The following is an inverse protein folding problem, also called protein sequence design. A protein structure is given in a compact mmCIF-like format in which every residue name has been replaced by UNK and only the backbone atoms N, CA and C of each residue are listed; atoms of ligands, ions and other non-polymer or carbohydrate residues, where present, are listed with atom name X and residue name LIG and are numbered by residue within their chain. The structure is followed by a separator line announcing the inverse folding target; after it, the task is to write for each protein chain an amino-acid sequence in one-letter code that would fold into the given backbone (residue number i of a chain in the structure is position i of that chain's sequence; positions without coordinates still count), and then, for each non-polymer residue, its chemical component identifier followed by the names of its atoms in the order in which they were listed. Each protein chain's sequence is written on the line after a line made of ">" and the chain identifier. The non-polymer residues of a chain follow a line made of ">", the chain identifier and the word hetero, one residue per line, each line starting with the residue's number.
data_IF_872882247192
#
_entry.id   IF_872882247192
#
_cell.length_a   1.000
_cell.length_b   1.000
_cell.length_c   1.000
_cell.angle_alpha   90.00
_cell.angle_beta   90.00
_cell.angle_gamma   90.00
#
_symmetry.space_group_name_H-M   'P 1'
#
loop_
_entity.id
_entity.type
_entity.pdbx_description
1 polymer ?
#
# COMPACT_ATOMS: atom_id res chain seq x y z
N UNK A 1 -26.77 -71.63 20.84
CA UNK A 1 -26.17 -72.48 19.45
C UNK A 1 -25.02 -71.23 19.93
N UNK A 2 -24.04 -71.21 20.68
CA UNK A 2 -22.51 -70.82 20.43
C UNK A 2 -21.87 -70.82 19.27
N UNK A 3 -21.22 -70.00 18.68
CA UNK A 3 -21.05 -70.12 17.62
C UNK A 3 -19.25 -69.73 17.63
N UNK A 4 -18.28 -70.00 17.74
CA UNK A 4 -17.04 -70.46 17.60
C UNK A 4 -16.25 -69.28 16.65
N UNK A 5 -15.36 -69.08 16.50
CA UNK A 5 -14.32 -68.13 15.71
C UNK A 5 -13.67 -68.97 15.01
N UNK A 6 -12.81 -68.71 13.95
CA UNK A 6 -11.67 -68.98 13.98
C UNK A 6 -10.84 -67.03 13.39
N UNK A 7 -9.86 -67.24 13.44
CA UNK A 7 -8.65 -66.29 12.74
C UNK A 7 -8.38 -65.63 11.44
N UNK A 8 -7.96 -64.60 11.78
CA UNK A 8 -7.18 -64.15 10.56
C UNK A 8 -5.94 -63.46 10.46
N UNK A 9 -4.70 -64.19 9.80
CA UNK A 9 -3.07 -64.06 10.51
C UNK A 9 -2.44 -61.97 9.98
N UNK A 10 -2.15 -61.96 10.44
CA UNK A 10 -0.91 -60.44 10.55
C UNK A 10 -0.24 -60.84 9.08
N UNK A 11 -0.36 -59.74 8.45
CA UNK A 11 0.52 -58.73 7.35
C UNK A 11 0.80 -57.66 7.50
N UNK A 12 2.08 -57.43 8.15
CA UNK A 12 2.97 -56.34 8.61
C UNK A 12 3.01 -55.52 6.79
N UNK A 13 2.57 -54.43 6.54
CA UNK A 13 3.08 -53.34 5.53
C UNK A 13 2.87 -52.58 5.97
N UNK A 14 4.04 -52.04 6.23
CA UNK A 14 4.50 -50.52 5.68
C UNK A 14 3.67 -49.43 5.46
N UNK A 15 3.33 -48.01 5.73
CA UNK A 15 2.90 -46.99 5.74
C UNK A 15 3.79 -46.21 6.73
N UNK A 16 5.13 -45.86 6.45
CA UNK A 16 5.63 -45.25 7.02
C UNK A 16 5.26 -43.73 6.44
N UNK A 17 4.52 -43.27 7.34
CA UNK A 17 4.23 -41.72 6.73
C UNK A 17 5.79 -41.09 6.58
N UNK A 18 5.70 -40.83 4.94
CA UNK A 18 6.52 -39.65 5.09
C UNK A 18 6.45 -38.80 5.67
N UNK A 19 7.51 -38.48 6.78
CA UNK A 19 7.95 -36.84 7.46
C UNK A 19 9.03 -36.40 6.46
N UNK A 20 9.40 -35.21 5.69
CA UNK A 20 10.25 -34.70 5.27
C UNK A 20 10.42 -34.64 4.20
N UNK A 21 9.10 -33.37 3.58
CA UNK A 21 9.81 -32.36 2.83
C UNK A 21 9.54 -31.22 2.72
N UNK A 22 9.49 -30.49 3.91
CA UNK A 22 9.77 -28.97 3.95
C UNK A 22 11.26 -28.36 3.61
N UNK A 23 11.32 -27.95 2.66
CA UNK A 23 12.21 -27.32 2.39
C UNK A 23 12.77 -25.83 2.89
N UNK A 24 13.65 -25.57 2.79
CA UNK A 24 14.16 -24.76 3.87
C UNK A 24 13.00 -23.10 3.79
N UNK A 25 12.67 -22.88 4.75
CA UNK A 25 11.66 -21.48 4.79
C UNK A 25 12.30 -20.11 4.40
N UNK A 26 12.06 -19.70 3.20
CA UNK A 26 12.18 -18.40 2.72
C UNK A 26 12.02 -17.64 3.09
N UNK A 27 12.60 -16.30 3.04
CA UNK A 27 12.36 -15.10 4.02
C UNK A 27 12.60 -14.99 5.50
N UNK A 28 13.05 -15.69 5.86
CA UNK A 28 13.45 -16.05 7.60
C UNK A 28 14.76 -15.55 8.08
N UNK A 29 15.41 -15.56 7.03
CA UNK A 29 17.32 -14.93 7.45
C UNK A 29 17.27 -13.65 6.64
N UNK A 30 17.61 -12.47 7.39
CA UNK A 30 17.66 -11.12 6.64
C UNK A 30 18.98 -11.03 5.94
N UNK A 31 19.62 -11.82 5.97
CA UNK A 31 20.86 -11.46 5.47
C UNK A 31 20.84 -13.13 4.51
N UNK A 32 20.36 -13.89 4.29
CA UNK A 32 21.02 -15.49 3.80
C UNK A 32 19.59 -15.07 3.17
N UNK A 33 19.13 -15.88 1.96
CA UNK A 33 18.50 -17.06 1.23
C UNK A 33 18.17 -18.07 1.94
N UNK A 34 17.25 -19.05 1.38
CA UNK A 34 17.16 -20.77 2.12
C UNK A 34 17.51 -21.69 0.75
N UNK A 35 18.55 -20.72 0.41
CA UNK A 35 19.37 -21.43 -0.80
C UNK A 35 20.85 -20.98 -0.36
N UNK A 36 20.95 -20.11 1.04
CA UNK A 36 22.36 -19.95 1.42
C UNK A 36 23.11 -18.70 0.68
N UNK A 37 22.34 -18.25 -0.44
CA UNK A 37 23.17 -16.78 -1.09
C UNK A 37 23.08 -15.55 -0.24
N UNK A 38 23.90 -14.33 -0.90
CA UNK A 38 23.57 -13.19 0.09
C UNK A 38 22.18 -12.80 -0.25
N UNK A 39 21.40 -12.04 0.70
CA UNK A 39 20.29 -11.58 0.34
C UNK A 39 20.45 -10.21 -0.17
N UNK A 40 19.67 -10.00 -1.22
CA UNK A 40 19.56 -8.60 -2.23
C UNK A 40 19.18 -7.26 -0.81
N UNK A 41 19.29 -6.06 -1.09
CA UNK A 41 19.27 -4.88 -0.02
C UNK A 41 19.18 -3.95 -1.01
N UNK A 42 18.49 -2.66 -0.13
CA UNK A 42 18.70 -1.71 -0.82
C UNK A 42 18.78 -0.66 0.37
N UNK A 43 19.87 0.61 0.04
CA UNK A 43 20.17 1.83 0.92
C UNK A 43 19.36 2.95 0.75
N UNK A 44 19.11 3.47 1.27
CA UNK A 44 18.18 5.02 1.23
C UNK A 44 19.34 6.01 0.38
N UNK A 45 18.78 6.13 -1.22
CA UNK A 45 19.42 6.84 -2.22
C UNK A 45 19.14 8.67 -1.53
N UNK A 46 17.62 8.81 -1.51
CA UNK A 46 17.61 9.98 -1.08
C UNK A 46 15.70 10.25 -0.52
N UNK A 47 15.17 10.84 0.49
CA UNK A 47 14.32 10.85 1.14
C UNK A 47 13.35 11.62 -0.15
N UNK A 48 12.52 10.85 -1.37
CA UNK A 48 12.12 12.08 -2.30
C UNK A 48 10.22 11.94 -1.80
N UNK A 49 10.13 11.09 -1.27
CA UNK A 49 8.66 10.88 -0.84
C UNK A 49 8.43 10.32 1.08
N UNK A 50 7.70 11.49 1.47
CA UNK A 50 7.62 10.61 2.98
C UNK A 50 6.05 10.70 2.82
N UNK A 51 6.01 8.80 3.30
CA UNK A 51 4.55 8.87 3.38
C UNK A 51 3.89 8.97 5.02
N UNK A 52 3.19 9.20 5.41
CA UNK A 52 2.17 9.18 6.84
C UNK A 52 1.14 8.51 6.85
N UNK A 53 0.58 7.35 7.89
CA UNK A 53 -0.45 6.50 7.40
C UNK A 53 -0.56 6.98 8.87
N UNK A 54 -2.21 7.63 8.29
CA UNK A 54 -3.16 8.52 9.08
C UNK A 54 -3.60 7.59 10.45
N UNK A 55 -3.55 6.29 10.21
CA UNK A 55 -4.06 5.62 11.47
C UNK A 55 -4.96 4.54 10.60
N UNK A 56 -5.38 3.09 11.34
CA UNK A 56 -6.00 2.12 10.70
C UNK A 56 -7.26 1.81 10.51
N UNK A 57 -7.97 2.90 11.17
CA UNK A 57 -9.27 2.82 11.07
C UNK A 57 -9.99 3.32 9.55
N UNK A 58 -10.89 2.39 9.39
CA UNK A 58 -11.52 2.16 7.66
C UNK A 58 -13.10 3.00 8.07
N UNK A 59 -13.95 3.20 7.36
CA UNK A 59 -15.06 3.29 7.09
C UNK A 59 -15.43 1.68 6.61
N UNK A 60 -14.96 1.02 5.79
CA UNK A 60 -14.98 -0.64 5.22
C UNK A 60 -14.15 -1.56 5.64
N UNK A 61 -14.07 -2.29 5.16
CA UNK A 61 -13.10 -3.32 5.40
C UNK A 61 -13.19 -4.48 4.53
N UNK A 62 -12.48 -3.89 3.61
CA UNK A 62 -11.76 -4.82 2.23
C UNK A 62 -11.38 -6.02 2.51
N UNK A 63 -11.44 -7.10 1.47
CA UNK A 63 -11.41 -8.79 1.56
C UNK A 63 -9.80 -8.52 1.25
N UNK A 64 -8.93 -7.78 1.07
CA UNK A 64 -7.40 -8.14 0.50
C UNK A 64 -6.72 -6.67 1.20
N UNK A 65 -7.04 -6.14 1.74
CA UNK A 65 -6.87 -4.79 2.03
C UNK A 65 -5.28 -5.37 2.88
N UNK A 66 -4.32 -4.73 2.42
CA UNK A 66 -3.19 -5.30 2.76
C UNK A 66 -2.25 -4.36 4.14
N UNK A 67 -3.17 -3.83 4.45
CA UNK A 67 -2.97 -3.08 5.95
C UNK A 67 -3.74 -3.28 7.07
N UNK A 68 -4.49 -4.29 6.70
CA UNK A 68 -5.62 -4.69 7.13
C UNK A 68 -6.99 -3.70 8.02
N UNK A 69 -7.46 -2.51 7.16
CA UNK A 69 -7.93 -1.20 7.87
C UNK A 69 -9.31 -2.12 7.62
N UNK A 70 -9.82 -1.63 8.94
CA UNK A 70 -11.68 -1.52 8.97
C UNK A 70 -11.79 -0.82 10.12
N UNK A 71 -13.11 -0.78 10.22
CA UNK A 71 -13.82 -0.06 11.32
C UNK A 71 -13.26 -0.15 12.77
N UNK A 72 -12.57 -1.66 13.41
CA UNK A 72 -12.11 -2.25 14.28
C UNK A 72 -10.74 -2.08 14.65
N UNK A 73 -10.09 -2.15 13.73
CA UNK A 73 -8.74 -2.13 13.51
C UNK A 73 -8.14 -0.84 13.90
N UNK A 74 -7.34 -0.66 15.00
CA UNK A 74 -7.24 0.63 15.78
C UNK A 74 -5.44 0.41 16.13
N UNK A 75 -4.61 -0.96 15.36
CA UNK A 75 -3.41 -1.11 15.95
C UNK A 75 -2.37 0.19 15.51
N UNK A 76 -2.24 0.62 13.94
CA UNK A 76 -2.21 1.71 13.80
C UNK A 76 -3.31 3.22 14.76
N UNK A 77 -3.02 4.11 15.33
CA UNK A 77 -3.58 5.47 15.71
C UNK A 77 -3.32 6.50 14.92
N UNK A 78 -4.54 7.24 15.01
CA UNK A 78 -4.18 8.72 14.21
C UNK A 78 -3.06 9.03 14.91
N UNK A 79 -2.29 9.71 13.97
CA UNK A 79 -1.16 10.72 13.84
C UNK A 79 -1.95 12.28 14.22
N UNK A 80 -1.13 12.93 15.26
CA UNK A 80 -1.11 14.12 15.28
C UNK A 80 -0.47 15.32 14.02
N UNK A 81 -1.35 16.34 13.87
CA UNK A 81 -0.59 17.38 13.34
C UNK A 81 0.43 17.92 13.82
N UNK A 82 0.68 17.88 15.14
CA UNK A 82 1.93 17.72 15.98
C UNK A 82 3.20 17.44 15.72
N UNK A 83 2.98 15.38 15.74
CA UNK A 83 3.84 14.62 15.17
C UNK A 83 3.97 14.96 13.87
N UNK A 84 3.05 15.05 12.69
CA UNK A 84 3.61 15.06 11.50
C UNK A 84 4.31 16.67 11.53
N UNK A 85 4.32 17.57 11.69
CA UNK A 85 4.61 19.15 11.82
C UNK A 85 6.49 18.60 12.66
N UNK A 86 6.79 17.74 13.27
CA UNK A 86 8.03 17.26 13.45
C UNK A 86 8.91 16.89 12.62
N UNK A 87 8.09 16.03 12.09
CA UNK A 87 8.94 15.30 10.47
C UNK A 87 9.36 16.24 9.81
N UNK A 88 8.27 16.74 9.15
CA UNK A 88 8.49 18.05 8.41
C UNK A 88 9.56 19.01 8.46
N UNK A 89 9.77 19.59 10.13
CA UNK A 89 10.94 20.40 10.62
C UNK A 89 11.96 19.72 10.43
N UNK A 90 11.81 18.30 10.43
CA UNK A 90 13.50 17.10 10.38
C UNK A 90 13.76 17.37 9.29
N UNK A 91 12.43 17.05 8.17
CA UNK A 91 13.18 17.31 6.62
C UNK A 91 13.94 18.31 6.04
N UNK A 92 13.16 19.99 6.73
CA UNK A 92 13.78 20.93 6.59
C UNK A 92 15.43 21.16 6.90
N UNK A 93 15.48 21.01 8.65
CA UNK A 93 17.03 21.15 8.97
C UNK A 93 17.76 20.13 8.52
N UNK A 94 17.32 19.04 7.63
CA UNK A 94 18.22 17.88 7.35
C UNK A 94 18.60 18.30 6.28
N UNK A 95 17.94 19.42 5.40
CA UNK A 95 17.90 19.52 4.01
C UNK A 95 18.04 18.53 3.20
N UNK A 96 16.59 17.44 3.63
CA UNK A 96 16.30 15.95 3.02
C UNK A 96 16.40 15.89 1.27
N UNK A 97 15.47 17.05 0.71
CA UNK A 97 15.12 17.42 -0.38
C UNK A 97 14.00 16.78 -0.74
N UNK A 98 13.17 16.19 0.18
CA UNK A 98 11.64 15.91 0.11
C UNK A 98 11.31 16.77 -1.00
N UNK A 99 9.75 15.79 -1.70
CA UNK A 99 9.34 16.69 -2.90
C UNK A 99 7.85 16.49 -2.72
N UNK A 100 7.51 15.45 -1.83
CA UNK A 100 6.40 14.54 -1.78
C UNK A 100 5.80 14.09 -0.39
N UNK A 101 4.59 14.85 -0.08
CA UNK A 101 3.83 13.95 1.32
C UNK A 101 2.63 13.34 0.73
N UNK A 102 2.98 11.66 1.10
CA UNK A 102 1.80 11.16 0.64
C UNK A 102 0.96 10.48 1.65
N UNK A 103 -0.27 10.50 2.24
CA UNK A 103 -1.51 10.34 3.19
C UNK A 103 -2.03 9.06 2.56
N UNK A 104 -2.07 8.36 3.71
CA UNK A 104 -2.58 6.69 3.12
C UNK A 104 -2.72 6.12 4.96
N UNK A 105 -3.02 4.90 4.95
CA UNK A 105 -4.09 4.17 6.48
C UNK A 105 -5.07 3.23 6.03
N UNK A 106 -5.96 3.87 6.74
CA UNK A 106 -7.50 3.35 6.84
C UNK A 106 -7.85 4.35 5.96
N UNK A 107 -8.96 4.64 6.19
CA UNK A 107 -9.52 5.76 5.43
C UNK A 107 -8.68 7.34 5.81
N UNK A 108 -7.92 8.20 5.48
CA UNK A 108 -7.48 9.26 5.62
C UNK A 108 -8.20 10.66 6.08
N UNK A 109 -9.29 10.43 5.82
CA UNK A 109 -10.53 11.39 6.32
C UNK A 109 -11.54 10.97 7.28
N UNK A 110 -10.86 9.73 8.20
CA UNK A 110 -11.07 9.47 9.38
C UNK A 110 -10.21 10.08 10.19
N UNK A 111 -9.40 10.43 10.05
CA UNK A 111 -8.68 11.14 11.33
C UNK A 111 -8.73 12.66 11.44
N UNK A 112 -9.57 13.77 12.28
CA UNK A 112 -9.96 14.75 12.39
C UNK A 112 -8.89 15.71 11.80
N UNK A 113 -7.67 16.03 11.91
CA UNK A 113 -6.92 16.58 11.66
C UNK A 113 -6.34 16.42 10.70
N UNK A 114 -6.51 15.63 9.79
CA UNK A 114 -6.16 15.39 7.83
C UNK A 114 -6.30 16.50 7.19
N UNK A 115 -7.33 17.53 7.37
CA UNK A 115 -7.11 18.62 6.73
C UNK A 115 -6.29 19.53 7.18
N UNK A 116 -5.88 19.60 8.27
CA UNK A 116 -4.65 20.39 9.10
C UNK A 116 -3.56 20.22 8.62
N UNK A 117 -3.42 18.44 8.69
CA UNK A 117 -1.84 17.93 8.00
C UNK A 117 -1.94 18.21 6.49
N UNK A 118 -3.14 18.19 5.64
CA UNK A 118 -2.76 18.52 4.00
C UNK A 118 -2.31 20.16 4.18
N UNK A 119 -3.02 21.07 4.95
CA UNK A 119 -2.87 22.38 4.80
C UNK A 119 -1.10 22.85 5.09
N UNK A 120 -1.00 21.97 6.50
CA UNK A 120 0.32 22.53 6.55
C UNK A 120 1.48 21.70 5.54
N UNK A 121 1.37 20.15 4.83
CA UNK A 121 2.20 19.78 3.85
C UNK A 121 2.33 20.81 2.90
N UNK A 122 1.06 21.75 2.46
CA UNK A 122 0.67 22.03 1.16
C UNK A 122 1.62 23.75 1.13
N UNK A 123 1.33 24.53 2.36
CA UNK A 123 2.03 25.49 2.53
C UNK A 123 3.18 25.64 3.35
N UNK A 124 4.14 24.70 3.12
CA UNK A 124 5.50 24.04 3.05
C UNK A 124 6.12 24.06 1.79
N UNK A 125 4.85 24.06 0.86
CA UNK A 125 5.52 23.08 -0.80
C UNK A 125 5.73 22.37 -1.07
N UNK A 126 5.26 20.99 -0.12
CA UNK A 126 5.50 19.52 -1.07
C UNK A 126 4.55 19.59 -1.85
N UNK A 127 4.56 18.62 -2.46
CA UNK A 127 3.60 18.24 -3.26
C UNK A 127 2.58 16.94 -2.75
N UNK A 128 1.54 17.27 -2.65
CA UNK A 128 0.45 16.12 -1.95
C UNK A 128 -0.52 14.85 -2.47
N UNK A 129 -0.10 14.00 -2.12
CA UNK A 129 -0.87 13.01 -2.77
C UNK A 129 -1.75 12.22 -1.63
N UNK A 130 -2.81 12.08 -1.81
CA UNK A 130 -4.01 10.67 -0.18
C UNK A 130 -4.71 10.05 -1.26
N UNK A 131 -4.34 8.92 -0.58
CA UNK A 131 -4.72 7.82 -1.10
C UNK A 131 -6.54 7.77 -0.18
N UNK A 132 -7.37 7.66 -0.79
CA UNK A 132 -8.79 7.87 0.00
C UNK A 132 -10.03 6.94 -1.14
N UNK A 133 -11.14 6.64 -0.32
CA UNK A 133 -12.26 5.71 -1.21
C UNK A 133 -13.22 6.88 -1.49
N UNK A 134 -12.64 7.89 -1.14
CA UNK A 134 -13.82 8.95 -2.26
C UNK A 134 -15.16 8.77 -1.04
N UNK A 135 -15.09 7.97 0.09
CA UNK A 135 -17.21 7.80 0.56
C UNK A 135 -17.11 8.96 1.67
N UNK A 136 -17.94 9.14 2.13
CA UNK A 136 -18.96 9.52 3.23
C UNK A 136 -17.29 10.63 4.28
N UNK A 137 -16.87 10.23 4.56
CA UNK A 137 -15.58 10.39 5.54
C UNK A 137 -15.02 11.61 4.97
N UNK A 138 -14.13 11.67 3.49
CA UNK A 138 -14.10 12.65 2.84
C UNK A 138 -15.03 14.03 2.61
N UNK A 139 -16.29 13.40 2.29
CA UNK A 139 -17.31 14.39 1.98
C UNK A 139 -17.80 15.23 3.10
N UNK A 140 -17.25 14.68 4.06
CA UNK A 140 -17.59 16.02 5.52
C UNK A 140 -16.87 17.27 5.55
N UNK A 141 -15.67 16.88 4.87
CA UNK A 141 -14.88 18.52 4.17
C UNK A 141 -14.63 19.27 3.22
N UNK A 142 -15.96 18.87 2.54
CA UNK A 142 -16.42 19.59 1.26
C UNK A 142 -15.84 21.03 1.14
N UNK A 143 -16.29 21.77 1.92
CA UNK A 143 -15.98 23.03 1.88
C UNK A 143 -14.77 23.37 2.57
N UNK A 144 -13.79 22.65 3.20
CA UNK A 144 -12.28 22.61 3.34
C UNK A 144 -11.58 22.40 2.46
N UNK A 145 -11.48 21.11 1.73
CA UNK A 145 -11.34 20.57 0.70
C UNK A 145 -11.56 21.99 -0.55
N UNK A 146 -12.42 22.33 -0.76
CA UNK A 146 -12.80 23.35 -1.91
C UNK A 146 -11.59 24.50 -1.51
N UNK A 147 -11.43 25.32 -0.44
CA UNK A 147 -10.94 26.21 -0.33
C UNK A 147 -8.85 25.62 -0.14
N UNK A 148 -8.84 24.26 0.00
CA UNK A 148 -7.52 24.00 0.03
C UNK A 148 -7.15 24.14 -1.72
N UNK A 149 -7.91 23.63 -2.29
CA UNK A 149 -8.10 23.40 -4.02
C UNK A 149 -7.93 24.72 -4.55
N UNK A 150 -8.30 25.42 -4.03
CA UNK A 150 -8.47 27.14 -4.89
C UNK A 150 -6.88 27.39 -4.51
N UNK A 151 -6.52 27.16 -3.12
CA UNK A 151 -5.32 27.52 -2.63
C UNK A 151 -4.06 27.07 -3.33
N UNK A 152 -3.96 25.50 -3.84
CA UNK A 152 -3.17 24.53 -3.73
C UNK A 152 -3.37 23.47 -5.20
N UNK A 153 -4.57 23.97 -6.08
CA UNK A 153 -4.78 22.98 -6.92
C UNK A 153 -3.61 22.12 -7.58
N UNK A 154 -2.71 22.17 -8.21
CA UNK A 154 -1.55 21.89 -9.14
C UNK A 154 -0.68 21.13 -8.36
N UNK A 155 -0.83 21.21 -6.85
CA UNK A 155 -0.12 20.86 -5.61
C UNK A 155 -0.43 19.56 -4.78
N UNK A 156 -1.60 18.93 -5.20
CA UNK A 156 -2.64 18.34 -4.84
C UNK A 156 -2.96 17.47 -5.43
N UNK A 157 -2.95 15.98 -5.32
CA UNK A 157 -3.40 14.66 -5.32
C UNK A 157 -4.34 13.97 -4.98
N UNK A 158 -5.70 14.03 -5.06
CA UNK A 158 -6.62 12.79 -4.89
C UNK A 158 -6.51 11.26 -5.67
N UNK A 159 -5.91 10.05 -5.12
CA UNK A 159 -5.95 8.85 -5.52
C UNK A 159 -7.05 8.54 -5.15
N UNK A 160 -7.88 8.10 -5.75
CA UNK A 160 -9.34 7.66 -5.68
C UNK A 160 -9.06 5.77 -5.92
N UNK A 161 -9.37 5.12 -4.96
CA UNK A 161 -9.55 3.63 -4.94
C UNK A 161 -10.38 3.15 -5.74
N UNK A 162 -10.44 2.97 -6.88
CA UNK A 162 -11.57 2.26 -7.76
C UNK A 162 -11.11 0.74 -8.30
N UNK A 163 -11.39 -0.14 -7.32
CA UNK A 163 -10.81 -1.42 -8.14
C UNK A 163 -11.18 -1.81 -9.68
N UNK A 164 -12.34 -1.95 -9.68
CA UNK A 164 -12.99 -2.09 -11.21
C UNK A 164 -13.83 -1.22 -11.77
N UNK A 165 -13.82 -1.20 -12.89
CA UNK A 165 -15.00 -0.46 -13.32
C UNK A 165 -16.46 -0.85 -13.35
N UNK A 166 -16.58 -1.98 -12.63
CA UNK A 166 -18.18 -2.51 -12.71
C UNK A 166 -18.11 -2.44 -11.43
N UNK A 167 -19.53 -2.52 -10.86
CA UNK A 167 -20.09 -2.28 -9.66
C UNK A 167 -19.99 -3.45 -8.94
N UNK A 168 -20.29 -4.45 -9.59
CA UNK A 168 -20.21 -6.21 -8.99
C UNK A 168 -18.88 -6.61 -8.62
N UNK A 169 -17.88 -6.38 -9.26
CA UNK A 169 -16.51 -6.56 -8.69
C UNK A 169 -15.65 -5.55 -8.34
N UNK A 170 -16.16 -4.43 -7.77
CA UNK A 170 -15.98 -3.25 -7.29
C UNK A 170 -16.30 -3.68 -5.20
N UNK A 171 -17.69 -4.05 -5.34
CA UNK A 171 -17.93 -4.37 -4.41
C UNK A 171 -17.72 -5.85 -3.95
N UNK A 172 -17.41 -6.57 -4.83
CA UNK A 172 -16.36 -7.55 -3.94
C UNK A 172 -15.44 -7.34 -3.22
N UNK A 173 -14.88 -6.88 -3.76
CA UNK A 173 -13.49 -6.01 -3.12
C UNK A 173 -14.04 -5.71 -2.05
N UNK A 174 -14.42 -4.38 -2.16
CA UNK A 174 -14.63 -3.10 -1.16
C UNK A 174 -15.83 -3.11 -0.13
N UNK A 175 -16.86 -4.05 -0.37
CA UNK A 175 -18.14 -4.97 0.52
C UNK A 175 -19.20 -4.43 -0.02
N UNK A 176 -20.28 -4.82 0.31
CA UNK A 176 -21.25 -3.80 -0.63
C UNK A 176 -21.62 -2.77 -0.05
N UNK A 177 -22.41 -2.04 -0.76
CA UNK A 177 -22.93 -0.91 -0.78
C UNK A 177 -21.70 0.23 -0.67
N UNK A 178 -20.70 -0.72 -1.47
CA UNK A 178 -19.34 0.98 -1.41
C UNK A 178 -19.58 1.88 -2.83
N UNK A 179 -20.04 0.91 -4.12
CA UNK A 179 -20.15 1.82 -5.15
C UNK A 179 -20.73 2.96 -5.34
N UNK A 180 -22.26 3.36 -4.48
CA UNK A 180 -22.72 4.22 -4.88
C UNK A 180 -22.20 5.81 -3.95
N UNK A 181 -21.41 5.62 -2.88
CA UNK A 181 -21.00 6.49 -2.01
C UNK A 181 -19.35 6.89 -3.24
N UNK A 182 -18.75 5.91 -3.12
CA UNK A 182 -17.49 5.90 -3.65
C UNK A 182 -18.28 6.79 -5.09
N UNK A 183 -18.67 7.09 -6.21
CA UNK A 183 -19.19 7.37 -7.32
C UNK A 183 -19.20 8.78 -6.93
N UNK A 184 -20.26 8.76 -6.37
CA UNK A 184 -20.97 10.44 -5.62
C UNK A 184 -19.71 11.23 -5.44
N UNK A 185 -18.20 10.57 -4.49
CA UNK A 185 -17.54 11.24 -4.32
C UNK A 185 -16.90 11.67 -5.16
N UNK A 186 -16.53 10.75 -6.27
CA UNK A 186 -15.49 10.89 -7.58
C UNK A 186 -16.02 11.96 -8.54
N UNK A 187 -17.54 11.80 -8.39
CA UNK A 187 -18.30 12.88 -8.85
C UNK A 187 -17.87 14.35 -8.98
N UNK A 188 -18.38 14.53 -7.13
CA UNK A 188 -18.05 15.75 -6.54
C UNK A 188 -16.56 16.56 -7.09
N UNK A 189 -15.58 15.28 -6.89
CA UNK A 189 -14.27 15.92 -6.40
C UNK A 189 -13.86 16.39 -8.09
N UNK A 190 -14.58 15.87 -9.48
CA UNK A 190 -14.16 15.95 -10.93
C UNK A 190 -14.81 17.28 -11.34
N UNK A 191 -16.01 17.41 -11.03
CA UNK A 191 -17.20 18.53 -10.95
C UNK A 191 -16.66 20.24 -10.29
N UNK A 192 -15.58 19.42 -9.22
CA UNK A 192 -15.07 20.85 -8.65
C UNK A 192 -13.80 21.10 -9.22
N UNK A 193 -12.86 19.96 -10.13
CA UNK A 193 -11.70 20.80 -10.42
C UNK A 193 -10.24 19.85 -9.75
N UNK A 194 -10.93 18.87 -8.93
CA UNK A 194 -9.47 18.75 -8.11
C UNK A 194 -8.99 17.83 -9.47
N UNK A 195 -7.25 17.30 -8.94
CA UNK A 195 -6.70 16.39 -9.83
C UNK A 195 -6.99 15.42 -8.73
N UNK A 196 -7.64 14.15 -9.88
CA UNK A 196 -7.68 12.57 -9.55
C UNK A 196 -6.65 11.83 -10.12
N UNK A 197 -6.52 10.90 -9.40
CA UNK A 197 -5.76 9.33 -10.12
C UNK A 197 -6.69 8.47 -9.44
N UNK A 198 -6.60 7.23 -10.04
CA UNK A 198 -7.37 6.21 -9.85
C UNK A 198 -6.40 5.07 -9.90
N UNK A 199 -6.60 4.02 -8.38
CA UNK A 199 -5.84 2.97 -8.37
C UNK A 199 -6.85 1.72 -8.87
N UNK A 200 -7.07 1.54 -9.75
CA UNK A 200 -7.59 -0.12 -9.89
C UNK A 200 -6.62 -1.62 -9.32
N UNK A 201 -7.51 -2.49 -9.70
CA UNK A 201 -6.82 -3.84 -9.66
C UNK A 201 -7.52 -4.98 -10.89
N UNK A 202 -5.93 -5.27 -10.55
CA UNK A 202 -5.98 -6.72 -12.39
C UNK A 202 -6.55 -7.92 -11.87
N UNK A 203 -7.40 -8.25 -11.03
CA UNK A 203 -7.52 -9.45 -10.26
C UNK A 203 -8.42 -10.73 -10.75
N UNK A 204 -9.24 -9.88 -11.86
CA UNK A 204 -10.38 -10.35 -12.63
C UNK A 204 -9.59 -11.11 -14.16
N UNK A 205 -9.04 -11.62 -13.97
CA UNK A 205 -8.11 -12.09 -15.14
C UNK A 205 -8.66 -10.99 -16.87
N UNK A 206 -8.82 -10.40 -16.95
CA UNK A 206 -9.32 -8.88 -17.74
C UNK A 206 -7.45 -8.20 -18.40
N UNK A 207 -7.35 -8.68 -19.75
CA UNK A 207 -6.36 -7.44 -19.99
C UNK A 207 -6.14 -6.28 -19.94
N UNK A 208 -5.03 -5.88 -19.51
CA UNK A 208 -4.87 -4.11 -19.26
C UNK A 208 -6.08 -3.35 -20.70
N UNK A 209 -5.76 -3.39 -21.60
CA UNK A 209 -6.27 -2.74 -22.80
C UNK A 209 -8.20 -2.93 -22.30
N UNK A 210 -9.06 -4.10 -22.00
CA UNK A 210 -10.01 -4.34 -21.80
C UNK A 210 -10.30 -3.45 -20.32
N UNK A 211 -9.42 -3.76 -19.51
CA UNK A 211 -9.68 -2.65 -18.18
C UNK A 211 -9.69 -1.14 -18.59
N UNK A 212 -8.69 -0.47 -18.97
CA UNK A 212 -8.56 0.59 -19.87
C UNK A 212 -10.10 0.80 -20.51
N UNK A 213 -10.06 0.63 -21.12
CA UNK A 213 -11.41 0.57 -22.09
C UNK A 213 -13.02 0.75 -21.16
N UNK A 214 -12.77 -0.24 -20.07
CA UNK A 214 -13.70 -0.25 -19.01
C UNK A 214 -14.43 0.56 -18.17
N UNK A 215 -12.70 1.61 -17.72
CA UNK A 215 -12.43 2.96 -17.28
C UNK A 215 -13.11 3.86 -17.90
N UNK A 216 -12.65 3.67 -19.12
CA UNK A 216 -13.11 5.11 -19.81
C UNK A 216 -14.44 4.94 -20.33
N UNK A 217 -15.18 3.56 -20.56
CA UNK A 217 -16.97 3.99 -20.50
C UNK A 217 -17.29 4.99 -19.43
N UNK A 218 -16.65 4.16 -17.80
CA UNK A 218 -17.53 4.55 -16.64
C UNK A 218 -17.10 5.73 -16.24
N UNK A 219 -15.99 6.61 -16.94
CA UNK A 219 -15.37 7.68 -16.61
C UNK A 219 -16.25 9.03 -17.82
N UNK A 220 -16.73 8.19 -18.87
CA UNK A 220 -17.68 9.20 -19.78
C UNK A 220 -19.10 9.05 -19.38
N UNK A 221 -19.55 7.88 -19.02
CA UNK A 221 -21.19 7.40 -18.71
C UNK A 221 -21.20 8.92 -17.39
N UNK A 222 -20.23 9.23 -16.90
CA UNK A 222 -20.34 9.85 -15.37
C UNK A 222 -19.51 10.74 -14.92
N UNK A 223 -19.35 11.40 -16.33
CA UNK A 223 -18.22 12.94 -16.41
C UNK A 223 -17.18 12.91 -15.67
N UNK A 224 -16.80 11.76 -15.42
CA UNK A 224 -15.23 12.05 -14.31
C UNK A 224 -13.91 12.45 -15.55
N UNK A 225 -13.31 12.89 -15.28
CA UNK A 225 -12.56 14.35 -15.40
C UNK A 225 -10.91 13.90 -15.90
N UNK A 226 -11.11 11.89 -16.34
CA UNK A 226 -9.52 10.99 -16.12
C UNK A 226 -9.48 10.46 -17.08
N UNK A 227 -7.94 10.89 -17.31
CA UNK A 227 -7.55 9.80 -18.54
C UNK A 227 -7.32 8.47 -18.26
N UNK A 228 -8.36 7.69 -18.75
CA UNK A 228 -7.85 6.10 -18.55
C UNK A 228 -6.96 5.55 -19.07
N UNK A 229 -6.74 5.95 -20.68
CA UNK A 229 -5.10 5.79 -20.89
C UNK A 229 -4.15 5.78 -20.30
N UNK A 230 -4.12 6.93 -19.79
CA UNK A 230 -2.83 7.60 -18.66
C UNK A 230 -2.42 6.19 -17.73
N UNK A 231 -1.15 6.05 -17.50
CA UNK A 231 -0.90 5.18 -16.40
C UNK A 231 -0.48 5.69 -15.36
N UNK A 232 -0.27 7.13 -15.19
CA UNK A 232 -0.34 8.27 -14.80
C UNK A 232 -1.61 8.33 -13.28
N UNK A 233 -2.54 8.65 -14.37
CA UNK A 233 -3.67 9.09 -14.03
C UNK A 233 -4.93 7.91 -13.70
N UNK A 234 -4.75 6.67 -14.38
CA UNK A 234 -5.14 5.37 -14.14
C UNK A 234 -4.23 4.01 -13.41
N UNK A 235 -3.70 3.85 -12.40
CA UNK A 235 -2.55 2.85 -11.77
C UNK A 235 -3.78 1.33 -11.83
N UNK A 236 -3.19 0.32 -12.89
CA UNK A 236 -3.61 -0.71 -12.20
C UNK A 236 -2.57 -1.40 -11.70
N UNK A 237 -3.47 -2.10 -10.42
CA UNK A 237 -1.89 -2.27 -9.56
C UNK A 237 -2.56 -4.42 -9.57
N UNK A 238 -1.55 -5.08 -10.16
CA UNK A 238 -1.48 -6.57 -9.79
C UNK A 238 -1.91 -7.51 -8.06
N UNK A 239 -2.61 -8.36 -8.52
CA UNK A 239 -2.97 -8.93 -6.88
C UNK A 239 -1.58 -9.26 -6.01
N UNK A 240 -2.77 -8.49 -4.21
CA UNK A 240 -1.35 -9.24 -3.84
C UNK A 240 -1.53 -10.42 -2.95
N UNK A 241 -1.69 -11.65 -3.82
CA UNK A 241 -1.65 -13.17 -3.04
C UNK A 241 -0.69 -13.17 -2.27
N UNK A 242 -0.75 -13.54 -1.33
CA UNK A 242 0.63 -14.05 0.12
C UNK A 242 0.62 -15.45 -0.51
N UNK A 243 0.06 -16.29 -0.82
CA UNK A 243 0.17 -17.93 -0.63
C UNK A 243 0.85 -18.33 -1.97
N UNK A 244 1.38 -17.84 -2.66
CA UNK A 244 2.20 -18.03 -3.82
C UNK A 244 4.03 -17.88 -3.73
N UNK A 245 4.79 -18.92 -3.83
CA UNK A 245 5.69 -19.36 -3.24
C UNK A 245 6.77 -18.22 -4.81
N UNK A 246 7.25 -17.61 -3.92
CA UNK A 246 7.71 -16.44 -5.13
C UNK A 246 9.37 -16.69 -4.75
N UNK A 247 10.86 -16.07 -5.91
CA UNK A 247 11.75 -16.49 -5.46
C UNK A 247 12.44 -15.49 -4.54
N UNK A 248 13.48 -15.54 -3.86
CA UNK A 248 14.11 -14.39 -2.58
C UNK A 248 14.65 -14.00 -3.70
N UNK A 249 14.84 -12.65 -3.13
CA UNK A 249 16.20 -11.52 -3.94
C UNK A 249 17.47 -11.90 -3.74
N UNK A 250 18.46 -12.41 -4.07
CA UNK A 250 19.52 -11.84 -4.23
C UNK A 250 20.22 -10.62 -4.72
N UNK A 251 21.64 -10.62 -4.34
CA UNK A 251 22.40 -9.39 -4.68
C UNK A 251 23.01 -9.43 -6.18
N UNK A 252 22.79 -11.08 -6.85
CA UNK A 252 22.87 -10.78 -7.99
C UNK A 252 21.92 -10.86 -8.52
N UNK A 253 20.69 -10.91 -8.20
CA UNK A 253 19.04 -10.37 -9.13
C UNK A 253 19.44 -9.05 -10.02
N UNK A 254 19.76 -8.18 -9.53
CA UNK A 254 20.23 -6.77 -9.84
C UNK A 254 20.88 -6.75 -11.10
N UNK A 255 21.78 -7.74 -11.57
CA UNK A 255 22.01 -7.71 -12.77
C UNK A 255 21.32 -8.51 -13.92
N UNK A 256 20.91 -9.86 -13.09
CA UNK A 256 20.36 -10.38 -13.47
C UNK A 256 19.21 -10.03 -14.40
N UNK A 257 18.57 -8.72 -13.80
CA UNK A 257 17.02 -9.09 -14.00
C UNK A 257 16.95 -7.45 -14.81
N UNK A 258 18.40 -6.71 -14.66
CA UNK A 258 18.88 -5.59 -14.72
C UNK A 258 17.72 -4.49 -14.61
N UNK A 259 17.90 -4.16 -13.18
CA UNK A 259 17.37 -3.09 -12.48
C UNK A 259 18.20 -3.22 -11.49
N UNK A 260 17.71 -1.10 -11.43
CA UNK A 260 18.30 -0.24 -10.84
C UNK A 260 17.55 -0.48 -9.07
N UNK A 261 18.97 -1.04 -7.82
CA UNK A 261 18.55 -1.08 -7.12
C UNK A 261 17.81 0.43 -6.27
N UNK A 262 18.08 1.69 -6.97
CA UNK A 262 17.83 2.38 -6.88
C UNK A 262 16.59 3.53 -7.05
N UNK A 263 15.79 2.18 -7.99
CA UNK A 263 14.74 2.70 -8.57
C UNK A 263 13.37 1.94 -7.55
N UNK A 264 13.62 1.26 -6.44
CA UNK A 264 12.98 0.22 -5.88
C UNK A 264 12.49 1.30 -5.02
N UNK A 265 11.02 1.13 -4.56
CA UNK A 265 10.64 2.29 -3.71
C UNK A 265 11.14 2.92 -2.12
N UNK A 266 11.69 1.66 -1.65
CA UNK A 266 12.41 1.58 -0.51
C UNK A 266 13.76 2.55 -0.82
N UNK A 267 14.32 2.76 -1.79
CA UNK A 267 15.44 3.69 -2.13
C UNK A 267 15.16 5.27 -1.82
N UNK A 268 13.96 5.37 -1.93
CA UNK A 268 12.76 7.09 -2.01
C UNK A 268 12.30 7.14 -1.23
N UNK A 269 11.73 5.92 -0.42
CA UNK A 269 10.79 6.38 0.65
C UNK A 269 10.46 5.97 1.76
N UNK A 270 10.35 6.29 2.81
CA UNK A 270 9.72 6.06 4.15
C UNK A 270 8.61 6.13 4.27
N UNK A 271 7.92 5.53 5.35
CA UNK A 271 6.35 5.48 5.88
C UNK A 271 6.87 5.51 7.76
N UNK A 272 6.06 7.01 7.89
CA UNK A 272 5.54 7.17 9.34
C UNK A 272 4.21 6.46 10.03
N UNK A 273 4.11 5.92 10.72
CA UNK A 273 3.56 4.92 11.63
C UNK A 273 3.26 5.37 13.30
N UNK A 274 2.23 5.51 13.12
CA UNK A 274 2.15 6.16 14.80
C UNK A 274 0.94 4.22 15.50
N UNK A 275 1.83 3.46 15.96
CA UNK A 275 1.55 2.63 17.15
C UNK A 275 0.56 3.09 18.06
N UNK A 276 -0.59 1.93 18.22
CA UNK A 276 -1.40 2.02 19.25
C UNK A 276 -0.55 2.37 20.32
N UNK A 277 -0.88 3.25 21.94
CA UNK A 277 -0.38 3.48 22.85
C UNK A 277 1.17 3.78 22.77
N UNK A 278 1.77 3.85 21.99
CA UNK A 278 3.35 4.45 21.30
C UNK A 278 3.01 5.85 21.90
N UNK A 279 3.95 6.61 22.77
CA UNK A 279 4.47 8.21 22.95
C UNK A 279 4.58 8.64 21.65
N UNK A 280 5.52 8.27 20.69
CA UNK A 280 5.93 8.44 19.47
C UNK A 280 5.72 7.55 18.26
N UNK A 281 5.36 8.57 17.42
CA UNK A 281 5.52 7.54 15.97
C UNK A 281 6.82 6.94 15.44
N UNK A 282 7.00 6.29 14.88
CA UNK A 282 8.25 5.17 14.32
C UNK A 282 8.24 5.26 12.31
N UNK A 283 9.54 5.26 11.91
CA UNK A 283 9.50 5.43 10.58
C UNK A 283 9.68 4.07 10.36
N UNK A 284 9.22 3.33 9.21
CA UNK A 284 9.45 2.13 8.53
C UNK A 284 9.89 2.70 7.25
N UNK A 285 10.77 1.28 6.66
CA UNK A 285 11.09 1.21 5.12
C UNK A 285 9.91 1.10 4.23
N UNK A 286 8.54 0.54 4.75
CA UNK A 286 7.83 -0.07 3.33
C UNK A 286 6.18 0.22 3.73
N UNK A 287 5.69 1.02 2.42
CA UNK A 287 4.23 1.66 2.63
C UNK A 287 3.62 0.18 2.64
N UNK A 288 3.95 -1.11 2.29
CA UNK A 288 2.94 -2.48 2.69
C UNK A 288 3.62 -3.30 3.86
N UNK A 289 3.93 -2.92 4.50
CA UNK A 289 4.85 -3.57 5.46
C UNK A 289 4.31 -2.69 6.87
N UNK A 290 3.17 -1.93 7.09
CA UNK A 290 3.48 -0.82 8.20
C UNK A 290 3.60 -1.87 9.46
N UNK A 291 3.54 -3.32 9.56
CA UNK A 291 3.77 -3.92 10.86
C UNK A 291 4.53 -5.11 11.24
N UNK A 292 5.71 -4.99 9.96
CA UNK A 292 6.91 -6.04 10.21
C UNK A 292 7.73 -5.10 10.99
N UNK A 293 8.23 -6.25 12.21
CA UNK A 293 9.32 -5.21 12.63
C UNK A 293 10.54 -5.25 12.07
N UNK A 294 10.99 -6.40 11.05
CA UNK A 294 11.94 -6.13 10.22
C UNK A 294 12.20 -5.19 9.11
N UNK A 295 10.84 -4.20 9.41
CA UNK A 295 11.13 -3.49 8.07
C UNK A 295 10.89 -2.13 9.15
N UNK A 296 10.66 -2.11 10.34
CA UNK A 296 10.70 -0.74 11.58
C UNK A 296 12.24 -0.09 12.01
N UNK A 297 12.41 1.01 12.14
CA UNK A 297 13.63 1.39 11.87
C UNK A 297 13.78 2.41 12.92
N UNK A 298 12.91 3.18 13.18
CA UNK A 298 13.64 4.94 14.38
C UNK A 298 12.64 5.58 14.55
N UNK A 299 12.54 6.37 15.29
CA UNK A 299 11.46 7.31 16.07
C UNK A 299 11.49 8.63 14.79
N UNK A 300 12.90 8.75 14.56
CA UNK A 300 13.67 9.74 13.33
C UNK A 300 14.11 10.00 12.19
N UNK A 301 13.53 11.17 10.99
CA UNK A 301 14.16 10.24 9.67
C UNK A 301 15.70 10.37 9.51
N UNK A 302 16.27 10.64 10.22
CA UNK A 302 18.02 10.53 10.35
C UNK A 302 18.15 9.15 10.60
N UNK A 303 17.66 9.04 11.88
CA UNK A 303 18.11 7.36 12.48
C UNK A 303 17.15 6.34 11.55
N UNK A 304 16.42 6.96 9.90
CA UNK A 304 15.60 6.12 9.15
C UNK A 304 16.60 5.70 8.28
N UNK A 305 17.87 6.22 7.64
CA UNK A 305 18.45 6.17 6.67
C UNK A 305 19.56 5.05 6.70
N UNK A 306 18.69 3.74 7.07
CA UNK A 306 19.51 2.23 7.07
C UNK A 306 18.77 1.40 6.02
N UNK A 307 19.81 0.55 5.59
CA UNK A 307 19.73 -0.26 4.60
C UNK A 307 18.47 -1.07 4.88
N UNK A 308 17.63 -1.80 3.98
CA UNK A 308 16.25 -2.55 3.76
C UNK A 308 16.67 -3.79 3.51
N UNK A 309 16.73 -4.73 4.08
CA UNK A 309 17.33 -5.95 3.73
C UNK A 309 15.71 -6.35 2.87
N UNK A 310 15.79 -7.00 1.72
CA UNK A 310 15.14 -7.90 0.83
C UNK A 310 14.19 -8.93 1.52
N UNK A 311 13.79 -8.89 2.89
CA UNK A 311 13.34 -9.96 3.54
C UNK A 311 11.71 -10.61 3.74
N UNK A 312 10.64 -10.22 2.41
CA UNK A 312 9.59 -10.26 2.55
C UNK A 312 9.43 -10.85 1.00
N UNK A 313 8.12 -11.68 0.75
CA UNK A 313 7.80 -11.81 -0.65
C UNK A 313 7.24 -10.69 -1.27
N UNK A 314 6.79 -9.49 -0.68
CA UNK A 314 6.02 -8.69 -0.91
C UNK A 314 7.57 -7.40 -1.89
N UNK A 315 8.85 -7.35 -1.51
CA UNK A 315 10.12 -6.90 -2.34
C UNK A 315 10.09 -8.28 -3.19
N UNK A 316 10.10 -9.31 -3.41
CA UNK A 316 10.02 -9.51 -4.80
C UNK A 316 8.79 -9.57 -5.90
N UNK A 317 7.94 -9.90 -4.66
CA UNK A 317 6.42 -9.73 -6.29
C UNK A 317 6.29 -8.40 -6.53
N UNK A 318 6.13 -7.31 -6.02
CA UNK A 318 5.89 -6.46 -6.22
C UNK A 318 7.25 -5.16 -6.82
N UNK A 319 8.59 -5.30 -5.93
CA UNK A 319 9.24 -3.98 -6.23
C UNK A 319 10.38 -4.71 -7.29
N UNK A 320 10.94 -5.87 -7.36
CA UNK A 320 12.06 -6.35 -8.26
C UNK A 320 11.22 -7.00 -9.40
N UNK A 321 10.24 -7.45 -9.13
CA UNK A 321 9.94 -8.69 -10.12
C UNK A 321 8.37 -7.91 -10.83
N UNK A 322 7.88 -7.31 -10.28
CA UNK A 322 6.24 -6.63 -10.86
C UNK A 322 6.64 -5.12 -10.42
N UNK A 323 6.93 -4.53 -10.53
CA UNK A 323 7.88 -3.17 -11.02
C UNK A 323 6.73 -1.93 -10.21
N UNK A 324 5.38 -2.53 -9.66
CA UNK A 324 4.71 -2.08 -8.46
C UNK A 324 5.47 -0.31 -7.56
N UNK A 325 4.95 0.67 -8.03
CA UNK A 325 5.24 1.92 -7.16
C UNK A 325 3.86 2.79 -7.14
N UNK A 326 4.01 2.66 -5.89
CA UNK A 326 2.75 3.74 -5.12
C UNK A 326 2.58 5.03 -5.51
N UNK A 327 4.18 5.63 -5.80
CA UNK A 327 4.40 7.04 -5.95
C UNK A 327 3.59 7.08 -7.80
N UNK A 328 3.31 7.98 -8.17
CA UNK A 328 3.14 8.35 -9.52
C UNK A 328 4.42 8.73 -9.98
N UNK A 329 5.03 7.64 -11.06
CA UNK A 329 6.10 8.16 -12.02
C UNK A 329 5.87 9.00 -12.41
N UNK A 330 7.25 10.80 -12.59
CA UNK A 330 6.59 11.74 -13.08
C UNK A 330 6.70 11.68 -14.43
#
# INVERSE_FOLDING_TARGET
>A
MEHLTPARTTADSENSVQADQAGPRKFTNPFVTATGEARGHVDLARLETLWINTGTLCNIECKNCYIESSPKNDRLAYISLGEVTAYLDEIEALGMGTREIGLTGGEPFMNRETIDIMTLCLERGYNLIVLTNAMRPMMRFKSRLLALRERFADQMTLRISVDHYSRMLHEDERGPRTWLPMLEGLQWLSDNGFSIDIAGRTRWGENETKLRDGFARLFAEHGIKVDAASTKQLVLFPEMAPEQSVPEITTACWGILNVDPNSIMCATSRMVVKRRGADKPSVVACTLLPYSEDFEFAATLADSAKRVQLNHPFCSKFCVLGGGSCSAKT
#
